data_IF_243091192620
#
_entry.id   IF_243091192620
#
_cell.length_a   1.000
_cell.length_b   1.000
_cell.length_c   1.000
_cell.angle_alpha   90.00
_cell.angle_beta   90.00
_cell.angle_gamma   90.00
#
_symmetry.space_group_name_H-M   'P 1'
#
loop_
_entity.id
_entity.type
_entity.pdbx_description
1 polymer ?
#
# COMPACT_ATOMS: atom_id res chain seq x y z
N UNK A 1 -21.40 -9.23 -2.86
CA UNK A 1 -20.53 -8.00 -3.68
C UNK A 1 -21.00 -7.03 -3.03
N UNK A 2 -19.97 -6.07 -2.63
CA UNK A 2 -19.67 -4.74 -2.14
C UNK A 2 -19.82 -3.53 -3.11
N UNK A 3 -20.16 -2.92 -2.67
CA UNK A 3 -20.70 -2.14 -3.53
C UNK A 3 -20.12 -0.48 -3.40
N UNK A 4 -19.54 0.33 -4.29
CA UNK A 4 -18.94 1.21 -3.80
C UNK A 4 -19.72 2.36 -3.87
N UNK A 5 -19.72 3.84 -2.90
CA UNK A 5 -20.35 4.67 -2.58
C UNK A 5 -19.92 5.97 -3.70
N UNK A 6 -21.23 6.94 -3.22
CA UNK A 6 -20.65 7.98 -4.26
C UNK A 6 -18.84 8.85 -4.08
N UNK A 7 -18.48 8.70 -3.00
CA UNK A 7 -17.25 9.25 -2.27
C UNK A 7 -16.09 8.22 -2.91
N UNK A 8 -16.73 6.77 -2.77
CA UNK A 8 -15.38 6.11 -3.65
C UNK A 8 -15.35 6.42 -4.84
N UNK A 9 -16.34 6.72 -5.89
CA UNK A 9 -16.46 7.26 -7.36
C UNK A 9 -15.60 8.82 -7.34
N UNK A 10 -15.79 9.42 -6.38
CA UNK A 10 -15.25 10.91 -6.62
C UNK A 10 -13.49 10.97 -6.05
N UNK A 11 -13.29 10.16 -5.11
CA UNK A 11 -11.87 9.82 -5.02
C UNK A 11 -10.83 9.50 -5.95
N UNK A 12 -11.44 8.58 -6.43
CA UNK A 12 -10.96 7.58 -7.72
C UNK A 12 -10.96 8.69 -9.12
N UNK A 13 -12.13 9.68 -9.28
CA UNK A 13 -11.89 10.46 -9.68
C UNK A 13 -11.06 11.59 -9.51
N UNK A 14 -10.63 12.18 -8.64
CA UNK A 14 -9.86 13.53 -8.10
C UNK A 14 -8.51 13.20 -8.51
N UNK A 15 -8.17 11.51 -8.26
CA UNK A 15 -6.44 10.58 -8.61
C UNK A 15 -6.38 10.64 -10.36
N UNK A 16 -7.43 10.30 -11.01
CA UNK A 16 -7.45 10.52 -12.52
C UNK A 16 -7.31 11.13 -13.14
N UNK A 17 -8.01 12.22 -12.33
CA UNK A 17 -8.34 14.39 -12.86
C UNK A 17 -6.75 14.96 -12.42
N UNK A 18 -6.09 14.54 -11.51
CA UNK A 18 -4.99 14.95 -10.76
C UNK A 18 -5.36 16.35 -10.16
N UNK A 19 -6.48 16.32 -9.59
CA UNK A 19 -7.11 17.39 -8.80
C UNK A 19 -7.68 17.23 -7.07
N UNK A 20 -7.74 18.09 -6.51
CA UNK A 20 -8.20 18.58 -5.30
C UNK A 20 -9.95 17.86 -5.64
N UNK A 21 -9.91 17.23 -3.91
CA UNK A 21 -11.39 16.54 -3.56
C UNK A 21 -12.50 17.66 -4.07
N UNK A 22 -12.31 18.99 -4.07
CA UNK A 22 -12.85 20.08 -3.86
C UNK A 22 -13.12 20.48 -5.67
N UNK A 23 -12.53 20.01 -6.79
CA UNK A 23 -12.58 20.60 -7.87
C UNK A 23 -12.97 19.25 -8.35
N UNK A 24 -12.99 17.83 -8.45
CA UNK A 24 -13.85 17.00 -8.44
C UNK A 24 -14.90 16.68 -8.20
N UNK A 25 -15.08 17.33 -7.17
CA UNK A 25 -17.11 17.44 -7.03
C UNK A 25 -17.01 18.38 -8.02
N UNK A 26 -16.59 19.73 -8.04
CA UNK A 26 -17.25 20.58 -9.02
C UNK A 26 -17.29 19.68 -11.20
N UNK A 27 -16.16 19.43 -10.72
CA UNK A 27 -15.83 18.41 -12.30
C UNK A 27 -16.50 17.40 -12.26
N UNK A 28 -17.77 17.27 -11.66
CA UNK A 28 -18.72 15.56 -11.65
C UNK A 28 -19.65 16.19 -11.63
N UNK A 29 -20.94 15.51 -12.19
CA UNK A 29 -22.74 15.34 -12.05
C UNK A 29 -22.70 14.40 -10.99
N UNK A 30 -22.58 14.40 -9.68
CA UNK A 30 -23.38 13.92 -8.60
C UNK A 30 -24.39 13.35 -8.96
N UNK A 31 -25.71 13.13 -9.73
CA UNK A 31 -26.81 13.20 -9.52
C UNK A 31 -26.71 11.60 -10.46
N UNK A 32 -26.21 12.14 -11.54
CA UNK A 32 -25.71 10.89 -12.43
C UNK A 32 -24.86 9.99 -12.19
N UNK A 33 -23.94 10.06 -11.29
CA UNK A 33 -23.18 8.93 -10.34
C UNK A 33 -24.30 8.17 -9.38
N UNK A 34 -24.73 8.87 -8.83
CA UNK A 34 -26.26 8.12 -7.73
C UNK A 34 -26.78 7.26 -8.67
N UNK A 35 -27.48 8.04 -9.21
CA UNK A 35 -28.43 6.45 -10.42
C UNK A 35 -27.60 5.95 -10.68
N UNK A 36 -26.38 5.72 -12.06
CA UNK A 36 -25.48 5.01 -12.00
C UNK A 36 -25.30 3.66 -10.92
N UNK A 37 -25.01 4.47 -9.85
CA UNK A 37 -24.79 3.23 -8.39
C UNK A 37 -26.13 2.49 -8.05
N UNK A 38 -27.11 3.29 -8.14
CA UNK A 38 -28.44 2.63 -7.58
C UNK A 38 -28.63 1.69 -9.29
N UNK A 39 -28.33 1.74 -9.63
CA UNK A 39 -28.80 0.70 -11.19
C UNK A 39 -27.55 -1.00 -11.22
N UNK A 40 -26.86 -0.17 -10.49
CA UNK A 40 -25.20 -1.13 -9.83
C UNK A 40 -26.04 -2.12 -8.61
N UNK A 41 -26.56 -1.54 -7.92
CA UNK A 41 -26.91 -1.96 -6.61
C UNK A 41 -28.08 -3.58 -7.05
N UNK A 42 -29.07 -3.21 -7.81
CA UNK A 42 -29.92 -3.44 -8.24
C UNK A 42 -29.65 -4.89 -9.51
N UNK A 43 -28.23 -4.92 -10.08
CA UNK A 43 -27.73 -5.67 -10.85
C UNK A 43 -27.46 -6.94 -10.14
N UNK A 44 -27.97 -8.35 -10.46
CA UNK A 44 -26.82 -9.43 -9.73
C UNK A 44 -25.91 -9.73 -10.67
N UNK A 45 -25.03 -10.49 -9.56
CA UNK A 45 -23.81 -10.98 -10.43
C UNK A 45 -23.05 -9.77 -10.89
N UNK A 46 -21.48 -9.98 -10.16
CA UNK A 46 -20.29 -9.11 -10.53
C UNK A 46 -19.74 -8.70 -11.96
N UNK A 47 -19.98 -9.47 -12.98
CA UNK A 47 -19.46 -8.84 -14.41
C UNK A 47 -21.03 -8.33 -14.67
N UNK A 48 -22.43 -8.34 -14.44
CA UNK A 48 -23.22 -7.55 -15.12
C UNK A 48 -23.00 -6.40 -14.04
N UNK A 49 -22.76 -6.23 -12.91
CA UNK A 49 -22.73 -4.86 -12.15
C UNK A 49 -21.64 -4.17 -12.45
N UNK A 50 -20.38 -4.61 -12.83
CA UNK A 50 -19.37 -4.36 -13.35
C UNK A 50 -19.51 -3.12 -14.70
N UNK A 51 -20.56 -4.38 -15.96
CA UNK A 51 -21.01 -3.75 -17.12
C UNK A 51 -21.78 -3.05 -17.22
N UNK A 52 -23.08 -2.85 -15.62
CA UNK A 52 -24.23 -1.58 -15.32
C UNK A 52 -23.15 -0.15 -15.65
N UNK A 53 -21.96 -0.54 -14.48
CA UNK A 53 -21.27 0.59 -14.17
C UNK A 53 -20.45 0.94 -15.54
N UNK A 54 -19.74 0.45 -15.90
CA UNK A 54 -18.63 0.66 -17.00
C UNK A 54 -19.71 1.49 -18.12
N UNK A 55 -20.70 0.89 -18.15
CA UNK A 55 -21.50 1.20 -19.39
C UNK A 55 -22.52 2.90 -19.45
N UNK A 56 -22.93 2.87 -18.02
CA UNK A 56 -23.67 3.78 -17.09
C UNK A 56 -22.56 5.36 -17.46
N UNK A 57 -21.31 4.57 -17.02
CA UNK A 57 -20.56 6.11 -16.45
C UNK A 57 -19.82 6.17 -17.82
N UNK A 58 -19.55 5.37 -18.85
CA UNK A 58 -19.03 5.81 -20.12
C UNK A 58 -19.92 6.77 -21.15
N UNK A 59 -21.80 6.31 -21.27
CA UNK A 59 -22.54 6.57 -22.10
C UNK A 59 -23.05 8.32 -21.32
N UNK A 60 -22.90 8.45 -20.27
CA UNK A 60 -23.70 9.57 -19.02
C UNK A 60 -22.86 10.42 -18.64
N UNK A 61 -21.20 10.26 -19.02
CA UNK A 61 -20.57 11.35 -19.37
C UNK A 61 -20.34 11.94 -17.57
N UNK A 62 -20.53 11.48 -16.53
CA UNK A 62 -20.54 12.49 -15.27
C UNK A 62 -19.14 13.05 -15.18
N UNK A 63 -17.91 12.89 -15.90
CA UNK A 63 -16.69 13.80 -15.38
C UNK A 63 -16.32 14.49 -16.70
N UNK A 64 -16.29 15.84 -15.79
CA UNK A 64 -15.27 16.55 -17.20
C UNK A 64 -14.19 16.38 -17.27
N UNK A 65 -13.66 15.81 -18.44
CA UNK A 65 -12.26 15.87 -18.81
C UNK A 65 -12.22 14.12 -19.55
N UNK A 66 -11.31 13.65 -19.44
CA UNK A 66 -11.15 12.14 -19.69
C UNK A 66 -11.94 11.09 -18.91
N UNK A 67 -13.58 11.00 -19.15
CA UNK A 67 -14.13 10.66 -18.43
C UNK A 67 -14.33 8.73 -18.63
N UNK A 68 -13.83 8.80 -19.85
CA UNK A 68 -13.09 7.00 -20.35
C UNK A 68 -12.41 6.55 -19.55
N UNK A 69 -11.47 7.31 -18.92
CA UNK A 69 -10.45 6.98 -18.16
C UNK A 69 -10.94 7.37 -16.09
N UNK A 70 -11.95 7.84 -16.39
CA UNK A 70 -12.13 7.42 -14.68
C UNK A 70 -13.22 6.28 -14.70
N UNK A 71 -14.10 6.13 -15.92
CA UNK A 71 -15.46 5.09 -16.09
C UNK A 71 -14.45 3.87 -15.85
N UNK A 72 -13.48 3.26 -16.47
CA UNK A 72 -12.43 1.89 -16.54
C UNK A 72 -11.74 1.84 -14.83
N UNK A 73 -11.24 3.13 -14.55
CA UNK A 73 -10.59 3.00 -13.40
C UNK A 73 -11.74 3.10 -12.02
N UNK A 74 -12.93 3.22 -11.83
CA UNK A 74 -14.20 3.09 -11.17
C UNK A 74 -14.40 1.75 -11.28
N UNK A 75 -14.98 1.20 -12.49
CA UNK A 75 -14.77 -0.04 -12.85
C UNK A 75 -13.95 -1.08 -12.14
N UNK A 76 -12.71 -0.97 -12.06
CA UNK A 76 -10.83 -1.62 -11.63
C UNK A 76 -11.29 -1.73 -10.21
N UNK A 77 -11.74 -0.33 -9.65
CA UNK A 77 -12.03 -0.29 -8.50
C UNK A 77 -13.06 -0.85 -7.80
N UNK A 78 -14.08 -1.13 -8.57
CA UNK A 78 -15.38 -1.90 -8.18
C UNK A 78 -14.66 -3.29 -8.06
N UNK A 79 -14.05 -3.83 -9.45
CA UNK A 79 -14.11 -5.32 -9.27
C UNK A 79 -12.85 -5.73 -7.91
N UNK A 80 -11.74 -4.83 -7.80
CA UNK A 80 -10.70 -4.83 -6.88
C UNK A 80 -11.58 -4.86 -5.50
N UNK A 81 -12.90 -4.78 -5.21
CA UNK A 81 -13.56 -4.23 -4.09
C UNK A 81 -14.33 -5.34 -3.85
N UNK A 82 -14.55 -6.12 -4.77
CA UNK A 82 -14.87 -7.62 -4.42
C UNK A 82 -13.99 -8.64 -5.14
N UNK A 83 -12.97 -8.20 -5.08
CA UNK A 83 -11.91 -9.47 -4.76
C UNK A 83 -11.95 -9.95 -6.10
N UNK A 84 -11.70 -9.86 -7.38
CA UNK A 84 -11.43 -9.82 -8.59
C UNK A 84 -10.60 -9.02 -9.37
N UNK A 85 -9.98 -9.56 -10.54
CA UNK A 85 -8.97 -8.65 -11.25
C UNK A 85 -9.59 -8.86 -12.47
N UNK A 86 -9.81 -7.60 -13.01
CA UNK A 86 -9.71 -7.11 -14.45
C UNK A 86 -9.02 -7.03 -15.15
N UNK A 87 -8.99 -8.23 -16.46
CA UNK A 87 -7.61 -7.76 -17.32
C UNK A 87 -7.81 -6.72 -18.01
N UNK A 88 -7.61 -5.75 -18.38
CA UNK A 88 -7.58 -5.03 -19.54
C UNK A 88 -7.17 -5.28 -20.98
N UNK A 89 -5.58 -5.85 -20.95
CA UNK A 89 -5.28 -6.42 -22.36
C UNK A 89 -5.75 -7.39 -22.92
N UNK A 90 -6.02 -7.54 -24.56
CA UNK A 90 -5.08 -5.99 -24.96
C UNK A 90 -6.31 -4.93 -24.83
N UNK A 91 -5.17 -3.86 -25.16
CA UNK A 91 -6.39 -2.64 -24.66
C UNK A 91 -6.91 -2.19 -25.69
N UNK A 92 -6.78 -2.25 -27.31
CA UNK A 92 -7.48 -2.36 -28.38
C UNK A 92 -8.97 -2.37 -28.04
N UNK A 93 -9.44 -3.74 -27.85
CA UNK A 93 -10.45 -4.54 -27.42
C UNK A 93 -11.09 -3.67 -26.29
N UNK A 94 -10.73 -3.33 -25.14
CA UNK A 94 -11.26 -2.32 -24.17
C UNK A 94 -11.66 -0.91 -25.32
N UNK A 95 -10.23 -0.72 -25.95
CA UNK A 95 -11.15 0.76 -26.56
C UNK A 95 -12.34 0.56 -27.78
N UNK A 96 -12.10 -0.53 -28.06
CA UNK A 96 -13.44 -0.91 -29.54
C UNK A 96 -14.59 -1.04 -28.47
N UNK A 97 -14.61 -1.46 -27.38
CA UNK A 97 -15.67 -1.74 -26.71
C UNK A 97 -16.05 -0.34 -25.85
N UNK A 98 -15.18 0.54 -25.70
CA UNK A 98 -15.68 1.83 -24.89
C UNK A 98 -16.10 2.56 -26.12
N UNK A 99 -15.91 2.76 -27.46
CA UNK A 99 -16.47 3.52 -28.52
C UNK A 99 -17.38 2.78 -28.66
N UNK A 100 -17.84 1.45 -28.63
CA UNK A 100 -19.35 0.81 -29.06
C UNK A 100 -20.14 1.44 -28.11
N UNK A 101 -19.73 1.40 -26.74
CA UNK A 101 -20.96 2.30 -25.95
C UNK A 101 -21.06 3.42 -25.90
N UNK A 102 -19.92 4.18 -25.96
CA UNK A 102 -20.53 5.88 -26.71
C UNK A 102 -21.39 5.53 -27.51
N UNK A 103 -21.35 4.94 -28.79
CA UNK A 103 -21.90 5.08 -29.79
C UNK A 103 -23.44 4.40 -29.54
N UNK A 104 -23.69 3.62 -28.42
CA UNK A 104 -24.97 3.38 -28.13
C UNK A 104 -25.36 1.98 -28.57
N UNK A 105 -24.32 1.16 -29.66
CA UNK A 105 -24.51 0.17 -29.83
C UNK A 105 -23.78 -1.36 -28.96
N UNK A 106 -23.67 -0.99 -28.03
CA UNK A 106 -22.91 -2.10 -27.12
C UNK A 106 -24.52 -2.10 -25.97
N UNK A 107 -24.95 -3.37 -25.71
CA UNK A 107 -25.72 -3.87 -25.11
C UNK A 107 -25.60 -3.83 -23.25
N UNK A 108 -26.14 -3.69 -22.75
CA UNK A 108 -25.46 -4.03 -21.22
C UNK A 108 -25.35 -5.80 -20.70
N UNK A 109 -25.64 -6.76 -21.31
CA UNK A 109 -25.32 -8.01 -21.42
C UNK A 109 -23.87 -8.17 -22.50
N UNK A 110 -23.95 -7.86 -23.27
CA UNK A 110 -22.60 -7.99 -24.14
C UNK A 110 -20.86 -6.83 -23.72
N UNK A 111 -21.32 -5.66 -22.57
CA UNK A 111 -20.28 -5.53 -21.79
C UNK A 111 -20.13 -6.40 -20.62
N UNK A 112 -21.48 -6.66 -20.18
CA UNK A 112 -21.33 -7.72 -18.99
C UNK A 112 -20.34 -9.11 -19.43
N UNK A 113 -20.43 -9.37 -20.69
CA UNK A 113 -19.84 -10.68 -20.97
C UNK A 113 -18.51 -10.32 -21.13
N UNK A 114 -18.06 -9.23 -21.77
CA UNK A 114 -17.07 -8.34 -22.39
C UNK A 114 -16.31 -8.53 -20.78
N UNK A 115 -16.53 -8.09 -19.38
CA UNK A 115 -16.13 -7.75 -18.58
C UNK A 115 -16.40 -9.79 -17.66
N UNK A 116 -16.76 -10.61 -17.45
CA UNK A 116 -17.11 -11.82 -17.52
C UNK A 116 -15.46 -12.81 -18.09
N UNK A 117 -15.33 -12.72 -19.18
CA UNK A 117 -14.35 -13.19 -19.85
C UNK A 117 -13.07 -12.83 -19.35
N UNK A 118 -13.14 -11.40 -18.68
CA UNK A 118 -11.84 -10.74 -18.72
C UNK A 118 -11.41 -10.82 -16.85
N UNK A 119 -12.83 -11.57 -16.46
CA UNK A 119 -12.19 -11.48 -14.66
C UNK A 119 -11.75 -12.77 -14.52
N UNK A 120 -10.59 -12.04 -13.27
CA UNK A 120 -9.56 -13.46 -13.02
C UNK A 120 -9.93 -13.42 -11.42
N UNK A 121 -10.18 -14.55 -10.89
CA UNK A 121 -10.79 -14.98 -9.66
C UNK A 121 -9.48 -15.22 -8.82
N UNK A 122 -9.27 -14.16 -8.04
CA UNK A 122 -7.96 -14.92 -7.03
C UNK A 122 -8.02 -15.58 -5.95
N UNK A 123 -7.43 -16.71 -5.96
CA UNK A 123 -7.12 -18.00 -4.84
C UNK A 123 -6.41 -16.88 -4.12
N UNK A 124 -6.85 -17.03 -2.59
CA UNK A 124 -6.44 -16.48 -1.52
C UNK A 124 -4.44 -16.41 -1.61
N UNK A 125 -4.39 -14.49 -1.60
CA UNK A 125 -2.98 -14.25 -1.04
C UNK A 125 -2.70 -13.19 -0.54
N UNK A 126 -1.07 -12.87 -0.42
CA UNK A 126 -1.03 -11.73 0.84
C UNK A 126 -2.33 -10.41 0.73
N UNK A 127 -2.27 -10.12 -0.51
CA UNK A 127 -3.58 -9.22 -1.30
C UNK A 127 -4.99 -8.94 0.41
N UNK A 128 -5.60 -10.34 0.26
CA UNK A 128 -6.26 -10.39 1.10
C UNK A 128 -6.60 -10.34 2.32
N UNK A 129 -5.65 -9.94 3.59
CA UNK A 129 -5.47 -9.32 4.63
C UNK A 129 -5.47 -7.82 4.14
N UNK A 130 -4.83 -7.25 2.99
CA UNK A 130 -5.11 -5.41 2.70
C UNK A 130 -5.85 -5.15 3.35
N UNK A 131 -7.60 -5.58 2.75
CA UNK A 131 -8.41 -5.74 2.38
C UNK A 131 -9.52 -5.87 3.97
N UNK A 132 -9.04 -6.82 4.73
CA UNK A 132 -9.71 -6.55 6.08
C UNK A 132 -9.67 -6.11 6.64
N UNK A 133 -7.84 -5.27 6.92
CA UNK A 133 -7.13 -4.54 7.96
C UNK A 133 -8.13 -3.08 7.40
N UNK A 134 -8.89 -2.85 6.01
CA UNK A 134 -9.46 -1.85 5.70
C UNK A 134 -10.66 -1.48 5.84
N UNK A 135 -11.42 -2.91 6.56
CA UNK A 135 -12.73 -3.05 6.61
C UNK A 135 -12.98 -2.63 8.48
N UNK A 136 -12.22 -3.12 9.02
CA UNK A 136 -11.99 -2.85 10.22
C UNK A 136 -11.49 -1.46 11.25
N UNK A 137 -11.39 -0.77 10.13
CA UNK A 137 -11.04 0.71 10.41
C UNK A 137 -11.71 1.24 10.19
N UNK A 138 -12.62 1.41 9.15
CA UNK A 138 -13.76 1.86 8.47
C UNK A 138 -14.98 2.09 10.17
N UNK A 139 -15.53 1.16 10.67
CA UNK A 139 -16.13 0.70 10.98
C UNK A 139 -16.67 1.14 12.54
N UNK A 140 -15.74 1.53 13.01
CA UNK A 140 -15.64 2.12 14.94
C UNK A 140 -15.92 3.80 14.99
N UNK A 141 -16.09 4.55 13.80
CA UNK A 141 -16.56 6.23 14.16
C UNK A 141 -18.22 6.20 14.33
N UNK A 142 -18.98 5.63 14.31
CA UNK A 142 -20.08 5.49 14.46
C UNK A 142 -20.77 6.11 15.57
N UNK A 143 -20.02 6.46 16.63
CA UNK A 143 -20.22 6.41 18.04
C UNK A 143 -19.33 7.59 18.51
N UNK A 144 -19.27 8.59 18.07
CA UNK A 144 -18.66 9.72 19.03
C UNK A 144 -18.68 11.19 18.45
N UNK A 145 -20.02 11.87 18.09
CA UNK A 145 -20.20 12.93 18.85
C UNK A 145 -19.93 13.27 19.82
N UNK A 146 -18.74 14.22 19.75
CA UNK A 146 -18.93 15.37 20.94
C UNK A 146 -17.49 16.07 20.91
N UNK A 147 -16.97 17.24 20.75
CA UNK A 147 -16.25 18.26 20.63
C UNK A 147 -14.50 17.80 20.18
N UNK A 148 -13.51 18.90 19.50
CA UNK A 148 -12.25 19.03 19.31
C UNK A 148 -11.15 18.17 18.45
N UNK A 149 -10.85 19.34 17.84
CA UNK A 149 -9.52 19.06 17.02
C UNK A 149 -9.26 18.83 15.46
N UNK A 150 -8.71 19.64 14.48
CA UNK A 150 -8.56 19.58 13.40
C UNK A 150 -6.89 17.89 12.87
N UNK A 151 -6.63 17.60 13.83
CA UNK A 151 -5.21 16.32 13.80
C UNK A 151 -6.36 15.14 13.01
N UNK A 152 -7.36 14.59 13.14
CA UNK A 152 -7.89 13.52 12.84
C UNK A 152 -8.22 13.58 11.05
N UNK A 153 -8.51 14.27 10.32
CA UNK A 153 -8.32 14.87 8.67
C UNK A 153 -7.40 14.59 8.77
N UNK A 154 -5.91 14.71 9.17
CA UNK A 154 -4.33 13.97 8.96
C UNK A 154 -4.41 13.05 8.51
N UNK A 155 -5.09 11.83 9.76
CA UNK A 155 -5.18 10.86 9.28
C UNK A 155 -5.33 9.86 8.28
N UNK A 156 -6.54 10.19 7.59
CA UNK A 156 -6.89 9.50 6.59
C UNK A 156 -5.71 9.83 4.93
N UNK A 157 -5.43 11.31 5.36
CA UNK A 157 -4.29 11.66 4.12
C UNK A 157 -3.32 10.87 4.70
N UNK A 158 -2.80 10.66 5.48
CA UNK A 158 -1.71 9.86 6.15
C UNK A 158 -1.01 9.01 5.79
N UNK A 159 -2.06 7.37 4.98
CA UNK A 159 -2.21 6.98 4.64
C UNK A 159 -1.68 6.22 3.41
N UNK A 160 -2.28 7.38 2.49
CA UNK A 160 -2.51 7.47 0.94
C UNK A 160 -0.79 7.87 0.48
N UNK A 161 -0.09 8.26 1.43
CA UNK A 161 1.13 8.77 1.77
C UNK A 161 2.11 7.39 1.48
N UNK A 162 1.66 6.14 2.15
CA UNK A 162 2.60 5.07 2.63
C UNK A 162 2.57 4.11 1.43
N UNK A 163 4.28 3.95 1.56
CA UNK A 163 4.76 2.82 0.15
C UNK A 163 3.59 1.11 0.80
N UNK A 164 3.66 0.13 -0.66
CA UNK A 164 2.83 -0.20 0.03
C UNK A 164 3.19 -2.08 1.08
N UNK A 165 4.68 -1.66 0.86
CA UNK A 165 5.56 -1.76 1.95
C UNK A 165 5.24 -1.15 3.20
N UNK A 166 5.40 -0.26 3.91
CA UNK A 166 5.20 0.39 4.79
C UNK A 166 3.39 0.16 5.39
N UNK A 167 2.43 -0.37 4.08
CA UNK A 167 1.17 -0.52 4.60
C UNK A 167 1.00 -1.94 5.25
N UNK A 168 1.76 -2.68 4.66
CA UNK A 168 1.89 -3.46 5.18
C UNK A 168 2.47 -4.48 6.27
N UNK A 169 3.33 -3.00 7.06
CA UNK A 169 4.03 -3.50 7.99
C UNK A 169 3.08 -2.80 9.07
N UNK A 170 1.63 -1.97 9.15
CA UNK A 170 0.97 -1.55 9.49
C UNK A 170 -0.23 -3.01 9.50
N UNK A 171 -0.35 -3.37 8.76
CA UNK A 171 -1.68 -5.16 8.30
C UNK A 171 -0.62 -5.47 9.36
N UNK A 172 0.91 -5.87 9.63
CA UNK A 172 0.97 -7.28 10.33
C UNK A 172 1.32 -6.37 11.87
N UNK A 173 1.90 -5.29 12.36
CA UNK A 173 1.23 -4.83 13.47
C UNK A 173 0.14 -5.05 13.95
N UNK A 174 -0.98 -5.15 13.61
CA UNK A 174 -2.60 -5.05 14.05
C UNK A 174 -2.49 -6.53 14.21
N UNK A 175 -1.95 -7.36 13.10
CA UNK A 175 -1.94 -8.58 13.36
C UNK A 175 -1.23 -9.80 14.92
N UNK A 176 0.02 -8.59 14.81
CA UNK A 176 0.64 -8.90 15.92
C UNK A 176 0.18 -8.56 17.58
N UNK A 177 -0.49 -7.21 17.59
CA UNK A 177 -1.22 -7.22 18.52
C UNK A 177 -2.49 -8.32 18.82
N UNK A 178 -3.11 -8.52 17.91
CA UNK A 178 -3.98 -9.57 17.91
C UNK A 178 -3.57 -10.81 18.67
N UNK A 179 -2.30 -11.11 17.77
CA UNK A 179 -1.65 -12.72 18.04
C UNK A 179 -1.16 -12.34 19.90
N UNK A 180 -0.60 -11.45 20.18
CA UNK A 180 -0.17 -11.17 21.81
C UNK A 180 -1.43 -11.38 22.93
N UNK A 181 -2.76 -10.93 22.28
CA UNK A 181 -3.89 -10.41 23.10
C UNK A 181 -4.38 -9.11 23.68
N UNK A 182 -3.20 -8.17 22.77
CA UNK A 182 -3.18 -6.28 23.17
C UNK A 182 -4.34 -5.81 22.65
N UNK A 183 -5.48 -4.79 23.53
CA UNK A 183 -6.04 -4.04 22.63
C UNK A 183 -5.98 -2.56 22.39
N UNK A 184 -4.23 -2.41 21.85
CA UNK A 184 -3.78 -1.18 21.15
C UNK A 184 -2.92 -2.21 20.49
N UNK A 185 -2.33 -1.00 19.34
CA UNK A 185 -0.70 -1.11 19.00
C UNK A 185 -0.35 -0.19 19.37
N UNK A 186 0.77 -0.53 19.65
CA UNK A 186 2.04 0.32 20.22
C UNK A 186 3.08 -0.02 19.23
N UNK A 187 4.25 0.40 19.67
CA UNK A 187 5.23 0.91 18.94
C UNK A 187 6.31 -0.50 18.61
N UNK A 188 6.09 -1.30 19.73
CA UNK A 188 6.45 -2.65 20.11
C UNK A 188 5.79 -3.88 18.60
N UNK A 189 4.97 -3.50 18.33
CA UNK A 189 3.63 -3.89 17.37
C UNK A 189 4.45 -3.38 15.63
N UNK A 190 4.54 -2.25 16.11
CA UNK A 190 5.27 -1.37 14.51
C UNK A 190 6.41 -2.30 14.35
N UNK A 191 7.42 -2.32 15.27
CA UNK A 191 8.84 -2.99 15.25
C UNK A 191 8.37 -4.55 14.57
N UNK A 192 7.32 -5.65 15.03
CA UNK A 192 7.46 -6.51 14.77
C UNK A 192 7.07 -6.51 13.05
N UNK A 193 6.04 -5.79 13.15
CA UNK A 193 5.13 -5.51 11.62
C UNK A 193 6.49 -5.15 11.04
N UNK A 194 7.36 -4.56 10.79
CA UNK A 194 8.84 -4.36 10.13
C UNK A 194 9.43 -5.56 10.13
N UNK A 195 9.78 -5.99 10.78
CA UNK A 195 10.55 -7.69 10.65
C UNK A 195 9.62 -8.49 9.81
N UNK A 196 8.15 -8.92 9.87
CA UNK A 196 7.23 -9.78 9.55
C UNK A 196 7.06 -9.28 7.53
N UNK A 197 7.27 -7.80 7.48
CA UNK A 197 7.22 -7.74 6.16
C UNK A 197 7.85 -8.16 5.03
N UNK A 198 9.09 -8.37 5.53
CA UNK A 198 9.72 -9.85 4.88
C UNK A 198 10.55 -9.25 3.99
N UNK A 199 10.71 -8.11 3.24
CA UNK A 199 11.15 -7.47 1.90
C UNK A 199 11.93 -5.74 2.18
N UNK A 200 11.47 -5.14 2.86
CA UNK A 200 11.76 -4.05 2.98
C UNK A 200 12.84 -3.61 3.77
N UNK A 201 13.76 -2.16 3.51
CA UNK A 201 14.87 -2.02 3.67
C UNK A 201 14.83 -2.11 5.40
N UNK A 202 13.65 -1.90 5.98
CA UNK A 202 13.89 -2.48 7.40
C UNK A 202 14.48 -3.41 7.85
N UNK A 203 13.62 -4.31 7.21
CA UNK A 203 13.65 -6.00 7.70
C UNK A 203 15.22 -5.70 7.19
N UNK A 204 15.38 -5.78 6.17
CA UNK A 204 16.62 -6.23 5.40
C UNK A 204 18.02 -6.01 6.77
N UNK A 205 17.73 -4.75 7.16
CA UNK A 205 18.89 -4.30 8.00
C UNK A 205 18.63 -4.22 9.51
N UNK A 206 17.14 -4.92 10.17
CA UNK A 206 17.25 -5.48 11.52
C UNK A 206 17.60 -7.02 11.53
N UNK A 207 17.37 -8.15 10.15
CA UNK A 207 17.74 -9.28 9.86
C UNK A 207 19.47 -9.09 10.26
N UNK A 208 19.87 -8.24 9.05
CA UNK A 208 21.05 -8.44 9.31
C UNK A 208 22.25 -7.79 10.84
N UNK A 209 21.71 -7.31 11.90
CA UNK A 209 21.94 -7.58 13.37
C UNK A 209 21.51 -8.17 13.89
N UNK A 210 20.67 -9.91 13.24
CA UNK A 210 20.48 -10.40 14.18
C UNK A 210 18.96 -10.43 14.83
N UNK A 211 18.24 -9.08 14.47
CA UNK A 211 16.78 -9.30 15.42
C UNK A 211 16.04 -9.90 14.29
N UNK A 212 15.39 -10.55 15.00
CA UNK A 212 14.25 -11.90 14.62
C UNK A 212 12.82 -11.51 15.56
N UNK A 213 11.73 -11.99 14.65
CA UNK A 213 10.37 -11.78 15.24
C UNK A 213 9.90 -12.55 16.31
N UNK A 214 10.70 -13.76 16.63
CA UNK A 214 10.55 -14.68 17.72
C UNK A 214 11.43 -13.73 18.85
N UNK A 215 12.62 -13.15 18.96
CA UNK A 215 13.70 -12.72 19.60
C UNK A 215 12.38 -11.57 20.31
N UNK A 216 12.13 -10.59 19.31
CA UNK A 216 11.24 -9.45 19.80
C UNK A 216 9.69 -9.75 20.42
N UNK A 217 9.22 -10.76 19.79
CA UNK A 217 7.85 -11.62 20.43
C UNK A 217 8.01 -11.74 22.26
N UNK A 218 9.65 -12.39 22.51
CA UNK A 218 9.48 -12.52 23.84
C UNK A 218 9.70 -11.90 24.38
N UNK A 219 10.18 -10.57 23.65
CA UNK A 219 10.62 -9.46 25.08
C UNK A 219 9.89 -8.64 25.24
N UNK A 220 8.96 -8.66 24.31
CA UNK A 220 7.42 -7.81 24.23
C UNK A 220 6.64 -8.89 25.34
N UNK A 221 6.50 -10.05 25.75
CA UNK A 221 5.90 -10.74 26.42
C UNK A 221 6.45 -10.61 28.04
N UNK A 222 7.91 -10.66 27.73
CA UNK A 222 8.83 -10.72 28.82
C UNK A 222 8.01 -8.86 29.50
N UNK A 223 8.03 -7.34 28.77
CA UNK A 223 7.75 -6.91 29.10
C UNK A 223 6.19 -6.08 29.72
N UNK A 224 5.53 -6.33 28.84
CA UNK A 224 4.15 -6.04 28.44
C UNK A 224 3.07 -7.09 29.24
N UNK A 225 3.76 -8.75 29.27
CA UNK A 225 2.64 -9.77 29.40
C UNK A 225 1.82 -9.95 28.20
N UNK A 226 1.15 -11.29 28.14
CA UNK A 226 0.05 -11.29 27.12
C UNK A 226 -1.35 -10.54 27.61
N UNK A 227 -1.58 -10.11 26.86
CA UNK A 227 -3.04 -9.48 26.79
C UNK A 227 -4.06 -10.76 27.02
N UNK A 228 -5.69 -10.24 27.31
CA UNK A 228 -6.46 -10.84 27.85
C UNK A 228 -7.76 -10.14 26.49
N UNK A 229 -7.49 -9.36 25.64
CA UNK A 229 -8.51 -8.79 24.62
C UNK A 229 -9.04 -9.50 23.62
N UNK A 230 -10.49 -9.47 23.81
CA UNK A 230 -11.58 -10.15 22.69
C UNK A 230 -11.76 -9.15 21.33
N UNK A 231 -11.81 -9.79 20.38
CA UNK A 231 -12.41 -9.44 18.58
C UNK A 231 -12.88 -7.95 19.09
N UNK A 232 -12.51 -6.86 18.09
CA UNK A 232 -12.30 -5.87 18.20
C UNK A 232 -11.87 -4.69 17.20
N UNK A 233 -11.68 -3.67 16.86
CA UNK A 233 -11.02 -2.53 16.08
C UNK A 233 -10.01 -1.79 17.23
N UNK A 234 -8.90 -2.16 16.78
CA UNK A 234 -7.68 -2.13 17.75
C UNK A 234 -6.73 -0.49 17.62
N UNK A 235 -6.83 0.32 18.01
CA UNK A 235 -6.31 1.65 17.84
C UNK A 235 -5.10 1.87 18.19
N UNK A 236 -4.50 2.65 17.78
CA UNK A 236 -2.70 3.48 18.01
C UNK A 236 -2.74 3.73 19.11
N UNK A 237 -1.63 3.51 19.98
CA UNK A 237 -1.48 3.98 21.09
C UNK A 237 -0.85 5.39 20.86
N UNK A 238 -0.73 7.16 21.51
CA UNK A 238 -0.34 8.04 21.22
C UNK A 238 1.12 7.89 20.64
N UNK A 239 1.62 7.35 21.54
CA UNK A 239 3.18 6.89 21.33
C UNK A 239 3.43 5.98 19.67
N UNK A 240 2.70 5.55 19.14
CA UNK A 240 2.95 5.27 17.80
C UNK A 240 2.11 5.98 16.24
N UNK A 241 1.60 6.77 16.92
CA UNK A 241 1.08 7.63 16.24
C UNK A 241 1.88 8.96 16.37
N UNK A 242 3.04 9.29 16.81
CA UNK A 242 4.10 9.93 17.60
C UNK A 242 4.94 9.50 16.25
N UNK A 243 5.57 8.00 16.57
CA UNK A 243 6.34 7.11 15.97
C UNK A 243 6.05 7.40 14.44
N UNK A 244 4.80 7.48 13.84
CA UNK A 244 4.43 7.54 12.20
C UNK A 244 4.81 9.09 11.94
N UNK A 245 4.73 10.38 12.87
CA UNK A 245 5.19 11.99 12.69
C UNK A 245 6.74 11.86 12.71
N UNK A 246 7.56 11.50 13.27
CA UNK A 246 9.07 10.90 12.92
C UNK A 246 9.32 10.54 11.70
N UNK A 247 8.36 9.05 11.43
CA UNK A 247 8.89 8.43 10.22
C UNK A 247 8.64 9.53 8.73
N UNK A 248 7.49 10.15 9.05
CA UNK A 248 6.90 11.79 8.19
C UNK A 248 8.05 12.64 7.65
N UNK A 249 8.31 12.94 9.25
CA UNK A 249 9.45 14.26 9.15
C UNK A 249 10.60 13.29 8.77
N UNK A 250 11.44 12.34 8.63
CA UNK A 250 12.77 11.14 7.97
C UNK A 250 12.35 11.25 6.32
N UNK A 251 11.39 11.03 6.06
CA UNK A 251 10.53 10.76 4.78
C UNK A 251 10.93 12.03 3.68
N UNK A 252 10.75 13.17 4.72
CA UNK A 252 10.77 14.89 4.03
C UNK A 252 11.75 14.96 4.10
N UNK A 253 12.54 15.22 5.05
CA UNK A 253 13.88 15.66 5.00
C UNK A 253 14.67 14.84 3.92
N UNK A 254 14.25 13.71 3.37
CA UNK A 254 15.46 13.21 2.24
C UNK A 254 14.76 13.27 0.75
N UNK A 255 13.16 13.89 0.70
CA UNK A 255 12.62 14.07 -0.18
C UNK A 255 12.32 13.13 -0.99
N UNK A 256 11.55 12.38 0.11
CA UNK A 256 10.79 11.40 -0.21
C UNK A 256 9.11 11.80 -0.27
N UNK A 257 8.09 11.63 -1.57
CA UNK A 257 6.77 11.22 -1.71
C UNK A 257 5.77 10.35 -1.00
N UNK A 258 6.99 9.14 -0.53
CA UNK A 258 5.80 8.43 0.32
C UNK A 258 6.98 8.07 1.70
N UNK A 259 6.11 7.66 2.42
CA UNK A 259 6.70 6.63 3.72
C UNK A 259 7.12 5.39 3.85
N UNK A 260 8.42 4.63 3.38
CA UNK A 260 8.69 3.42 3.61
C UNK A 260 9.33 2.95 4.84
N UNK A 261 9.21 1.28 4.78
CA UNK A 261 9.75 0.71 5.75
C UNK A 261 10.84 1.19 6.47
N UNK A 262 12.25 2.08 5.88
CA UNK A 262 13.07 2.52 6.48
C UNK A 262 12.66 3.91 7.20
N UNK A 263 11.61 4.78 6.41
CA UNK A 263 11.05 5.99 7.78
C UNK A 263 10.82 5.43 8.76
N UNK A 264 9.99 4.53 8.80
CA UNK A 264 9.34 3.65 9.74
C UNK A 264 10.31 3.35 11.06
N UNK A 265 11.49 2.73 10.61
CA UNK A 265 12.14 2.27 11.67
C UNK A 265 13.09 3.10 12.20
N UNK A 266 13.94 4.42 11.22
CA UNK A 266 13.95 5.65 11.24
C UNK A 266 13.48 6.47 12.81
N UNK A 267 11.70 6.49 12.19
CA UNK A 267 11.13 6.80 13.59
C UNK A 267 10.90 5.60 14.46
N UNK A 268 10.71 4.85 14.86
CA UNK A 268 10.73 3.96 15.92
C UNK A 268 11.99 4.06 17.10
N UNK A 269 13.43 4.14 16.10
CA UNK A 269 14.23 4.34 16.95
C UNK A 269 14.98 5.84 16.78
N UNK A 270 14.41 7.06 16.46
CA UNK A 270 13.99 8.43 17.00
C UNK A 270 12.95 7.83 18.51
N UNK A 271 12.43 7.58 18.47
CA UNK A 271 11.54 7.15 20.32
C UNK A 271 12.18 6.24 20.39
N UNK A 272 13.06 6.33 21.34
CA UNK A 272 13.91 5.29 21.88
C UNK A 272 13.75 4.57 23.44
N UNK A 273 12.53 5.83 23.88
CA UNK A 273 11.77 5.28 25.12
C UNK A 273 10.75 4.42 24.85
N UNK A 274 10.25 4.43 23.88
CA UNK A 274 9.29 3.59 23.76
C UNK A 274 9.50 1.87 23.89
N UNK A 275 8.49 0.98 23.89
CA UNK A 275 9.08 -0.33 23.88
C UNK A 275 9.47 -0.72 23.19
N UNK A 276 9.48 -0.62 21.62
CA UNK A 276 10.67 -0.94 20.60
C UNK A 276 11.63 -0.18 20.56
N UNK A 277 12.06 0.88 20.98
CA UNK A 277 13.56 1.48 21.37
C UNK A 277 14.06 0.74 22.17
N UNK A 278 13.08 0.34 23.63
CA UNK A 278 13.98 -0.25 24.47
C UNK A 278 14.29 -1.87 24.24
N UNK A 279 13.23 -2.44 23.30
CA UNK A 279 13.69 -3.91 22.82
C UNK A 279 14.98 -3.82 21.84
N UNK A 280 14.69 -2.89 21.06
CA UNK A 280 15.85 -2.51 20.50
C UNK A 280 17.43 -2.49 21.10
N UNK A 281 17.49 -2.11 22.18
CA UNK A 281 18.50 -1.11 22.91
C UNK A 281 18.98 -2.60 23.72
N UNK A 282 17.92 -3.54 24.11
CA UNK A 282 18.29 -5.24 24.95
C UNK A 282 19.03 -5.53 23.62
N UNK A 283 18.21 -5.90 22.32
CA UNK A 283 18.90 -6.75 21.28
C UNK A 283 20.03 -6.36 20.68
N UNK A 284 20.56 -5.09 20.68
CA UNK A 284 21.07 -4.10 20.29
C UNK A 284 21.93 -3.27 21.37
N UNK A 285 23.39 -3.31 21.68
CA UNK A 285 23.73 -3.08 22.45
C UNK A 285 24.30 -1.59 21.52
N UNK A 286 24.22 -1.03 20.90
CA UNK A 286 24.14 -0.21 19.68
C UNK A 286 23.17 0.43 18.96
N UNK A 287 21.90 1.10 19.11
CA UNK A 287 20.43 1.48 18.38
C UNK A 287 21.14 2.75 17.07
N UNK A 288 21.87 3.20 17.77
CA UNK A 288 22.72 4.30 16.43
C UNK A 288 23.49 3.52 15.22
N UNK A 289 24.09 1.69 15.61
CA UNK A 289 24.35 1.46 14.46
C UNK A 289 23.34 1.15 13.27
N UNK A 290 22.05 0.80 14.24
CA UNK A 290 20.92 0.33 13.25
C UNK A 290 20.27 1.87 12.60
N UNK A 291 20.62 2.73 13.10
CA UNK A 291 20.20 4.12 12.50
C UNK A 291 21.17 4.30 10.89
N UNK A 292 22.46 4.26 11.58
CA UNK A 292 23.33 4.53 10.46
C UNK A 292 23.77 3.36 9.22
N UNK A 293 23.05 2.51 9.69
CA UNK A 293 23.01 1.06 8.27
C UNK A 293 21.99 1.33 7.72
N UNK A 294 20.60 1.79 8.11
CA UNK A 294 19.36 2.53 7.21
C UNK A 294 19.88 3.60 6.50
N UNK A 295 20.65 4.48 7.11
CA UNK A 295 20.76 5.58 6.24
C UNK A 295 21.97 5.34 5.12
N UNK A 296 22.81 4.18 5.42
CA UNK A 296 23.39 4.00 4.03
C UNK A 296 22.61 3.21 3.47
N UNK A 297 22.07 2.59 3.43
CA UNK A 297 20.88 1.85 2.33
C UNK A 297 20.52 2.66 1.76
N UNK A 298 19.37 3.68 2.24
CA UNK A 298 18.80 4.62 1.75
C UNK A 298 19.61 5.43 0.55
N UNK A 299 20.96 6.09 1.04
CA UNK A 299 22.11 6.60 0.21
C UNK A 299 22.65 5.81 -0.93
N UNK A 300 22.96 4.49 -0.72
CA UNK A 300 23.27 3.32 -2.19
C UNK A 300 21.83 3.04 -2.90
N UNK A 301 20.66 3.06 -2.67
CA UNK A 301 19.17 3.14 -3.19
C UNK A 301 19.36 4.13 -4.12
N UNK A 302 19.46 5.43 -3.35
CA UNK A 302 19.23 6.69 -3.97
C UNK A 302 20.21 7.06 -5.15
N UNK A 303 21.50 6.45 -5.03
CA UNK A 303 22.87 6.56 -5.73
C UNK A 303 22.40 5.73 -7.40
N UNK A 304 22.25 4.14 -7.01
CA UNK A 304 21.99 3.27 -7.62
C UNK A 304 20.70 3.81 -8.62
N UNK A 305 19.30 4.72 -8.27
CA UNK A 305 18.40 5.53 -8.94
C UNK A 305 18.84 6.28 -9.62
N UNK A 306 19.62 7.05 -9.18
CA UNK A 306 20.27 7.80 -9.91
C UNK A 306 21.05 8.22 -11.36
N UNK A 307 21.86 7.20 -11.12
CA UNK A 307 22.79 6.34 -12.01
C UNK A 307 21.73 5.76 -13.05
N UNK A 308 20.89 4.93 -12.88
CA UNK A 308 20.24 4.74 -13.85
C UNK A 308 19.12 5.66 -14.86
N UNK A 309 18.52 6.17 -13.90
CA UNK A 309 17.86 8.04 -14.46
C UNK A 309 18.96 8.82 -15.20
N UNK A 310 20.29 8.50 -15.04
CA UNK A 310 21.30 9.00 -16.12
C UNK A 310 21.66 7.81 -17.15
N UNK A 311 21.50 6.90 -17.11
CA UNK A 311 21.57 6.60 -18.22
C UNK A 311 20.35 5.81 -19.33
N UNK A 312 19.20 6.16 -18.60
CA UNK A 312 17.94 6.30 -19.24
C UNK A 312 17.79 7.50 -19.78
N UNK A 313 18.11 8.52 -19.30
CA UNK A 313 18.01 9.79 -20.05
C UNK A 313 19.03 10.35 -20.98
N UNK A 314 19.90 9.47 -21.50
CA UNK A 314 20.88 10.10 -22.77
C UNK A 314 20.00 9.08 -24.24
N UNK A 315 19.32 8.02 -23.69
CA UNK A 315 18.75 7.36 -24.80
C UNK A 315 17.14 8.40 -25.30
N UNK A 316 16.89 8.87 -24.70
CA UNK A 316 15.25 9.65 -24.28
C UNK A 316 14.58 10.43 -25.09
N UNK A 317 15.00 10.11 -26.59
CA UNK A 317 13.81 10.48 -27.82
C UNK A 317 12.57 10.10 -27.92
N UNK A 318 12.61 8.69 -27.44
CA UNK A 318 10.99 7.82 -27.26
C UNK A 318 10.33 7.93 -26.37
N UNK A 319 9.80 8.32 -25.10
CA UNK A 319 9.58 8.43 -24.06
C UNK A 319 8.35 9.28 -23.17
N UNK A 320 7.14 8.79 -24.24
CA UNK A 320 5.80 10.19 -24.00
C UNK A 320 4.79 9.45 -22.58
N UNK A 321 5.47 8.90 -21.78
CA UNK A 321 4.14 8.68 -20.62
C UNK A 321 4.84 8.83 -19.57
N UNK A 322 4.77 9.32 -18.47
CA UNK A 322 4.88 9.65 -17.13
C UNK A 322 4.41 8.02 -16.65
N UNK A 323 3.34 7.68 -16.46
CA UNK A 323 3.17 6.20 -15.92
C UNK A 323 3.98 5.08 -16.59
N UNK A 324 4.63 5.23 -17.64
CA UNK A 324 5.57 4.44 -18.24
C UNK A 324 7.09 4.49 -17.58
N UNK A 325 7.19 5.67 -17.58
CA UNK A 325 8.65 5.86 -16.54
C UNK A 325 8.33 5.53 -15.20
N UNK A 326 7.53 5.76 -13.96
CA UNK A 326 7.01 5.77 -13.14
C UNK A 326 6.98 4.18 -12.87
N UNK A 327 6.26 3.00 -13.57
CA UNK A 327 6.59 1.73 -13.34
C UNK A 327 7.33 1.43 -13.48
N UNK A 328 8.24 1.57 -14.41
CA UNK A 328 9.63 1.10 -15.00
C UNK A 328 10.62 1.08 -13.93
N UNK A 329 10.32 2.38 -12.72
CA UNK A 329 11.10 3.02 -11.90
C UNK A 329 10.53 1.95 -10.55
N UNK A 330 9.33 1.14 -10.51
CA UNK A 330 9.01 0.90 -9.98
C UNK A 330 9.45 -0.72 -9.97
N UNK A 331 9.29 -1.47 -11.01
CA UNK A 331 9.84 -2.76 -11.33
C UNK A 331 11.44 -2.65 -11.28
N UNK A 332 12.15 -1.50 -11.95
CA UNK A 332 13.71 -1.59 -11.76
C UNK A 332 13.93 -1.27 -10.27
N UNK A 333 12.97 -0.98 -9.14
CA UNK A 333 13.36 -0.80 -7.53
C UNK A 333 13.68 -2.38 -7.05
N UNK A 334 12.51 -2.69 -7.91
CA UNK A 334 12.26 -3.86 -7.26
C UNK A 334 13.39 -5.01 -7.98
N UNK A 335 13.81 -5.13 -8.92
CA UNK A 335 14.86 -5.51 -9.35
C UNK A 335 16.42 -5.62 -8.69
N UNK A 336 16.26 -3.90 -8.35
CA UNK A 336 17.92 -3.55 -7.99
C UNK A 336 17.60 -4.05 -6.23
N UNK A 337 16.01 -4.20 -5.62
CA UNK A 337 16.34 -4.84 -4.30
C UNK A 337 16.57 -6.43 -4.07
N UNK A 338 15.90 -6.53 -5.21
CA UNK A 338 16.13 -8.41 -5.25
C UNK A 338 17.57 -8.79 -5.42
N UNK A 339 18.45 -7.62 -6.23
CA UNK A 339 19.69 -8.30 -6.63
C UNK A 339 20.60 -7.90 -5.15
N UNK A 340 20.22 -6.84 -4.86
CA UNK A 340 21.15 -6.54 -3.12
C UNK A 340 20.91 -8.07 -2.33
N UNK A 341 19.33 -8.17 -2.23
CA UNK A 341 19.13 -9.56 -1.44
C UNK A 341 19.92 -10.53 -2.11
N UNK A 342 19.98 -10.71 -3.52
CA UNK A 342 21.34 -11.95 -3.76
C UNK A 342 22.53 -11.81 -3.16
N UNK A 343 23.01 -10.27 -3.67
CA UNK A 343 24.94 -10.59 -3.19
C UNK A 343 24.71 -10.53 -1.63
N UNK A 344 23.65 -10.28 -0.50
CA UNK A 344 23.67 -10.63 0.79
C UNK A 344 23.95 -12.38 0.78
N UNK A 345 22.86 -12.95 0.13
CA UNK A 345 22.77 -14.41 0.21
C UNK A 345 24.38 -14.93 -0.02
N UNK A 346 24.63 -14.18 -1.32
CA UNK A 346 25.94 -15.15 -1.93
C UNK A 346 27.19 -14.62 -0.60
N UNK A 347 27.22 -13.59 0.00
CA UNK A 347 28.23 -13.21 0.85
C UNK A 347 28.00 -14.01 2.07
N UNK A 348 26.96 -14.01 2.44
CA UNK A 348 26.53 -15.40 3.79
C UNK A 348 27.14 -16.19 3.00
N UNK A 349 26.71 -16.98 1.98
CA UNK A 349 27.15 -18.54 2.07
C UNK A 349 28.09 -18.78 1.53
N UNK A 350 29.50 -17.53 0.65
CA UNK A 350 30.59 -17.80 1.13
C UNK A 350 31.14 -17.59 2.11
N UNK A 351 30.86 -16.88 3.20
CA UNK A 351 31.12 -17.12 4.61
C UNK A 351 31.12 -18.48 5.21
N UNK A 352 29.75 -18.75 5.07
CA UNK A 352 29.51 -20.31 5.49
C UNK A 352 29.91 -21.20 4.73
N UNK A 353 30.50 -21.76 3.75
CA UNK A 353 31.44 -21.63 3.03
C UNK A 353 33.51 -21.94 3.52
N UNK A 354 33.63 -20.96 3.95
CA UNK A 354 34.93 -20.94 4.77
C UNK A 354 34.71 -21.33 6.04
N UNK A 355 33.65 -20.91 6.68
CA UNK A 355 33.67 -21.64 8.26
C UNK A 355 34.10 -23.37 8.12
N UNK A 356 33.68 -23.83 6.90
CA UNK A 356 33.05 -24.98 6.62
C UNK A 356 35.17 -25.82 5.92
N UNK A 357 35.68 -25.03 5.84
CA UNK A 357 37.07 -25.10 4.94
C UNK A 357 36.84 -25.46 3.60
N UNK A 358 35.39 -24.70 3.14
CA UNK A 358 35.30 -25.33 1.32
C UNK A 358 35.73 -23.66 1.25
N UNK A 359 36.69 -24.29 -0.26
CA UNK A 359 37.06 -23.12 -0.83
C UNK A 359 35.79 -22.41 -1.63
N UNK A 360 35.00 -20.89 -1.42
CA UNK A 360 34.10 -20.72 -2.10
C UNK A 360 34.25 -20.27 -3.68
N UNK A 361 35.60 -20.27 -4.61
CA UNK A 361 36.32 -19.82 -5.41
C UNK A 361 37.20 -20.63 -6.30
N UNK A 362 37.17 -21.88 -5.39
CA UNK A 362 37.72 -23.03 -5.94
C UNK A 362 37.08 -23.53 -7.26
#
# INVERSE_FOLDING_TARGET
MRYLGRYDVLAVAARVLQCESEDAVRRTDLDTIDRVLADVRRTPGMAEAAGVLLAGLVRERPFDGPNRVVAVAVVLQFTALNRAELRLEPVSEVDDLLDRITAGGATAAEVAEFVRARLEQELVTAGDLQEHLRLDLVLEDAVAELTVDNEWRRGIRMFERFSDPAKRVVALAQEEARKLGHVYIGTEHLLLGLIEEGQGIAERVLAGFGITAPAVRDLVVEILGRGRGEAGTIPFTPRAKSTFEHAWDEARRRGSDQLGTEHLLLGLLRDGDGVAGQILTKLTSDPDAIRRKVEDRIDRRRRSESAVAGMLADDASGWTTFGRRHHLLGELNHVLDENERLHEQVAHLRNLLREHDIDPDA
#
